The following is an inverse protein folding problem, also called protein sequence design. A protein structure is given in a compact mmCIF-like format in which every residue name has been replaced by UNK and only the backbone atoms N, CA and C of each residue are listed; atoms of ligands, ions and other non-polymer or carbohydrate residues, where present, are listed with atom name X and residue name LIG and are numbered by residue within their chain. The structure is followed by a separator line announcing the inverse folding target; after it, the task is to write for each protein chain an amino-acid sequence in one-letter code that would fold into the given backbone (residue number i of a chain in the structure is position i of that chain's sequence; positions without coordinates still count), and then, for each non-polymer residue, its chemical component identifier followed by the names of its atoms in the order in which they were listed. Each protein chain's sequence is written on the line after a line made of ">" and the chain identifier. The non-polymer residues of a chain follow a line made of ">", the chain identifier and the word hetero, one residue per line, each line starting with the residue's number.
data_IF_348686882278
#
_entry.id   IF_348686882278
#
_cell.length_a   1.000
_cell.length_b   1.000
_cell.length_c   1.000
_cell.angle_alpha   90.00
_cell.angle_beta   90.00
_cell.angle_gamma   90.00
#
_symmetry.space_group_name_H-M   'P 1'
#
loop_
_entity.id
_entity.type
_entity.pdbx_description
1 polymer ?
#
# COMPACT_ATOMS: atom_id res chain seq x y z
N UNK A 1 -2.25 -16.25 13.65
CA UNK A 1 -1.61 -14.82 13.04
C UNK A 1 -2.82 -14.15 12.71
N UNK A 2 -3.31 -12.67 12.81
CA UNK A 2 -4.44 -12.27 11.97
C UNK A 2 -4.44 -12.20 10.49
N UNK A 3 -5.52 -12.57 9.70
CA UNK A 3 -5.62 -12.37 8.31
C UNK A 3 -5.87 -11.28 8.12
N UNK A 4 -4.88 -10.32 7.17
CA UNK A 4 -4.91 -8.92 6.57
C UNK A 4 -5.88 -8.94 5.38
N UNK A 5 -6.31 -9.81 4.74
CA UNK A 5 -7.09 -9.58 4.21
C UNK A 5 -8.34 -10.09 4.33
N UNK A 6 -8.51 -10.61 5.66
CA UNK A 6 -9.67 -10.62 6.09
C UNK A 6 -10.14 -9.58 7.01
N UNK A 7 -9.53 -8.62 6.86
CA UNK A 7 -9.30 -6.91 7.97
C UNK A 7 -9.92 -6.34 6.70
N UNK A 8 -9.30 -6.43 5.63
CA UNK A 8 -8.96 -5.27 4.42
C UNK A 8 -10.68 -5.56 3.86
N UNK A 9 -11.11 -6.33 3.69
CA UNK A 9 -12.52 -6.95 3.21
C UNK A 9 -14.01 -6.40 4.49
N UNK A 10 -13.05 -6.24 5.48
CA UNK A 10 -14.27 -5.91 6.94
C UNK A 10 -14.29 -4.19 7.61
N UNK A 11 -13.48 -3.71 6.45
CA UNK A 11 -13.17 -1.95 6.45
C UNK A 11 -14.72 -1.36 5.70
N UNK A 12 -15.48 -0.21 6.22
CA UNK A 12 -16.01 0.71 5.47
C UNK A 12 -15.37 1.22 4.49
N UNK A 13 -15.59 0.67 3.53
CA UNK A 13 -14.41 1.06 2.64
C UNK A 13 -14.98 2.83 2.24
N UNK A 14 -16.25 2.92 1.46
CA UNK A 14 -16.57 4.60 2.09
C UNK A 14 -16.04 5.65 2.48
N UNK A 15 -15.58 5.20 3.94
CA UNK A 15 -15.08 6.31 4.35
C UNK A 15 -13.03 6.15 4.71
N UNK A 16 -12.66 5.31 4.05
CA UNK A 16 -11.10 5.39 3.66
C UNK A 16 -11.06 6.36 2.86
N UNK A 17 -10.01 7.71 3.13
CA UNK A 17 -9.90 8.36 2.02
C UNK A 17 -8.19 8.81 1.89
N UNK A 18 -7.36 8.15 2.27
CA UNK A 18 -6.15 7.88 2.67
C UNK A 18 -5.24 6.50 2.90
N UNK A 19 -4.49 6.06 1.72
CA UNK A 19 -3.51 4.79 2.38
C UNK A 19 -2.03 4.81 2.29
N UNK A 20 -1.62 4.33 3.38
CA UNK A 20 -0.54 4.81 3.65
C UNK A 20 0.37 3.68 3.22
N UNK A 21 1.69 3.35 2.95
CA UNK A 21 2.45 2.31 2.53
C UNK A 21 3.93 2.47 2.75
N UNK A 22 4.58 0.67 3.52
CA UNK A 22 5.42 0.75 4.11
C UNK A 22 6.25 -0.11 3.86
N UNK A 23 7.26 -0.33 3.89
CA UNK A 23 8.10 -1.60 4.35
C UNK A 23 8.70 -1.48 5.79
N UNK A 24 8.60 -3.08 6.36
CA UNK A 24 8.83 -3.59 7.89
C UNK A 24 10.23 -4.57 7.68
N UNK A 25 10.68 -4.35 9.05
CA UNK A 25 11.50 -5.25 9.41
C UNK A 25 10.75 -6.60 9.98
N UNK A 26 11.26 -7.66 8.89
CA UNK A 26 10.64 -9.07 9.36
C UNK A 26 11.54 -10.08 9.86
N UNK A 27 11.18 -10.83 10.59
CA UNK A 27 11.30 -11.92 11.83
C UNK A 27 10.33 -12.72 12.34
N UNK A 28 10.07 -13.09 13.44
CA UNK A 28 9.29 -14.26 14.46
C UNK A 28 8.24 -13.15 14.77
N UNK A 29 8.12 -11.72 14.58
CA UNK A 29 7.14 -10.67 14.54
C UNK A 29 7.29 -9.92 13.29
N UNK A 30 6.15 -8.91 12.76
CA UNK A 30 7.17 -7.84 12.05
C UNK A 30 6.88 -6.47 12.72
N UNK A 31 7.69 -5.85 12.39
CA UNK A 31 7.97 -4.74 13.07
C UNK A 31 7.90 -3.38 12.02
N UNK A 32 7.03 -2.37 11.89
CA UNK A 32 6.71 -1.57 11.01
C UNK A 32 7.61 -0.44 11.29
N UNK A 33 8.74 -0.84 10.62
CA UNK A 33 10.43 0.49 10.65
C UNK A 33 10.57 1.48 10.12
N UNK A 34 8.77 1.54 8.51
CA UNK A 34 9.41 2.09 7.75
C UNK A 34 10.72 2.52 7.13
N UNK A 35 11.92 1.84 7.55
CA UNK A 35 12.84 1.95 6.59
C UNK A 35 13.70 1.34 5.59
N UNK A 36 12.49 0.21 5.23
CA UNK A 36 12.85 -0.91 4.39
C UNK A 36 12.08 -0.23 2.87
N UNK A 37 12.32 -0.80 1.56
CA UNK A 37 10.98 -0.51 0.29
C UNK A 37 9.80 -1.37 0.81
N UNK A 38 9.00 -1.15 0.13
CA UNK A 38 7.34 -1.59 0.43
C UNK A 38 7.37 -2.91 -0.12
N UNK A 39 7.19 -3.89 0.62
CA UNK A 39 7.36 -5.45 0.38
C UNK A 39 6.52 -5.80 -0.67
N UNK A 40 6.56 -7.20 -1.48
CA UNK A 40 5.48 -7.26 -2.80
C UNK A 40 4.12 -7.95 -1.64
N UNK A 41 4.05 -8.50 -0.65
CA UNK A 41 2.85 -8.71 0.04
C UNK A 41 2.24 -7.36 0.66
N UNK A 42 2.61 -6.17 0.82
CA UNK A 42 2.25 -4.98 0.97
C UNK A 42 1.14 -4.38 -0.32
N UNK A 43 2.28 -4.86 -1.19
CA UNK A 43 1.44 -4.24 -3.05
C UNK A 43 0.42 -5.26 -3.37
N UNK A 44 0.67 -6.17 -2.77
CA UNK A 44 -0.91 -7.39 -3.19
C UNK A 44 -1.72 -6.74 -2.35
N UNK A 45 -1.59 -6.51 -1.19
CA UNK A 45 -2.65 -6.21 -0.38
C UNK A 45 -2.92 -4.70 -0.65
N UNK A 46 -1.85 -3.87 -1.42
CA UNK A 46 -2.84 -2.47 -1.84
C UNK A 46 -3.17 -2.80 -3.02
N UNK A 47 -3.13 -3.26 -4.07
CA UNK A 47 -3.92 -3.89 -5.32
C UNK A 47 -5.36 -4.21 -5.00
N UNK A 48 -5.59 -5.49 -3.83
CA UNK A 48 -7.02 -5.60 -3.06
C UNK A 48 -7.68 -4.63 -2.79
N UNK A 49 -6.89 -3.44 -2.00
CA UNK A 49 -7.30 -2.58 -1.35
C UNK A 49 -8.26 -1.20 -2.29
N UNK A 50 -7.05 -0.86 -3.56
CA UNK A 50 -7.91 -0.65 -4.85
C UNK A 50 -8.88 -1.28 -5.40
N UNK A 51 -8.95 -2.37 -5.76
CA UNK A 51 -10.39 -2.35 -6.01
C UNK A 51 -11.83 -2.21 -4.93
N UNK A 52 -11.35 -2.56 -3.85
CA UNK A 52 -12.58 -2.63 -2.56
C UNK A 52 -12.90 -1.01 -2.55
N UNK A 53 -11.69 -0.02 -2.27
CA UNK A 53 -12.07 1.22 -1.81
C UNK A 53 -11.97 2.22 -3.12
N UNK A 54 -11.54 1.62 -4.40
CA UNK A 54 -11.41 2.79 -5.30
C UNK A 54 -9.97 3.49 -5.11
N UNK A 55 -9.94 5.05 -6.12
CA UNK A 55 -8.33 5.37 -5.95
C UNK A 55 -8.25 6.73 -4.73
N UNK A 56 -7.94 6.52 -3.71
CA UNK A 56 -7.56 7.09 -2.87
C UNK A 56 -6.37 8.04 -2.58
N UNK A 57 -5.86 9.10 -2.20
CA UNK A 57 -4.63 9.48 -1.66
C UNK A 57 -3.63 8.64 -0.95
N UNK A 58 -2.56 8.47 -1.56
CA UNK A 58 -1.26 7.23 -1.43
C UNK A 58 -0.22 7.64 -1.12
N UNK A 59 0.49 7.76 0.20
CA UNK A 59 1.75 8.02 0.59
C UNK A 59 2.13 6.58 0.71
N UNK A 60 3.54 6.98 0.25
CA UNK A 60 4.88 6.20 1.05
C UNK A 60 5.62 6.59 2.17
N UNK A 61 5.03 6.16 3.11
CA UNK A 61 5.81 6.37 4.12
C UNK A 61 7.45 5.51 4.15
N UNK A 62 8.02 6.74 4.94
CA UNK A 62 9.76 6.61 4.52
C UNK A 62 10.19 7.18 5.19
N UNK A 63 10.77 7.31 6.63
CA UNK A 63 10.91 8.52 8.02
C UNK A 63 12.06 7.89 8.31
N UNK A 64 12.92 6.44 7.87
CA UNK A 64 14.32 5.75 8.12
C UNK A 64 14.89 5.53 7.34
N UNK A 65 16.38 5.23 7.18
CA UNK A 65 16.69 4.38 5.48
C UNK A 65 16.53 5.25 4.37
N UNK A 66 16.06 6.02 4.36
CA UNK A 66 15.64 7.23 3.04
C UNK A 66 16.46 7.03 1.78
N UNK A 67 15.90 6.24 1.19
CA UNK A 67 17.04 5.99 -0.15
C UNK A 67 17.31 7.34 -1.05
N UNK A 68 17.83 6.91 -2.13
CA UNK A 68 17.84 8.51 -3.16
C UNK A 68 16.33 9.00 -3.62
N UNK A 69 15.83 10.29 -3.77
CA UNK A 69 14.84 10.63 -4.59
C UNK A 69 14.17 9.53 -5.73
N UNK A 70 14.61 9.06 -6.71
CA UNK A 70 14.54 8.42 -7.87
C UNK A 70 13.79 7.00 -7.45
N UNK A 71 14.43 6.32 -6.34
CA UNK A 71 13.47 5.23 -5.64
C UNK A 71 12.76 5.02 -5.11
N UNK A 72 12.40 6.49 -4.51
CA UNK A 72 10.87 6.71 -3.78
C UNK A 72 9.98 7.12 -5.08
N UNK A 73 10.36 7.83 -5.50
CA UNK A 73 9.78 8.40 -7.05
C UNK A 73 9.54 7.13 -7.95
N UNK A 74 10.19 6.09 -7.91
CA UNK A 74 9.57 4.71 -8.35
C UNK A 74 8.73 4.03 -7.49
N UNK A 75 8.59 3.69 -6.15
CA UNK A 75 7.74 3.23 -5.57
C UNK A 75 6.27 4.27 -5.56
N UNK A 76 6.53 5.47 -5.88
CA UNK A 76 5.06 5.91 -5.84
C UNK A 76 4.84 5.89 -7.49
N UNK A 77 5.49 6.03 -8.22
CA UNK A 77 5.14 5.81 -9.73
C UNK A 77 4.40 4.09 -9.61
N UNK A 78 4.67 3.08 -8.36
CA UNK A 78 3.64 1.41 -8.92
C UNK A 78 2.95 1.60 -7.91
N UNK A 79 2.46 3.25 -6.82
CA UNK A 79 1.28 2.75 -6.56
C UNK A 79 0.30 3.74 -6.97
N UNK A 80 1.17 4.49 -8.25
CA UNK A 80 -0.28 5.11 -8.96
C UNK A 80 -0.18 4.24 -9.93
N UNK A 81 -0.09 3.59 -10.57
CA UNK A 81 0.03 2.23 -11.81
C UNK A 81 -0.99 1.33 -11.44
N UNK A 82 -1.02 0.90 -9.93
CA UNK A 82 -2.04 0.15 -9.31
C UNK A 82 -2.96 0.78 -9.18
N UNK A 83 -3.09 1.93 -8.73
CA UNK A 83 -4.37 2.80 -8.60
C UNK A 83 -5.17 3.18 -9.20
N UNK A 84 -4.26 3.57 -10.78
CA UNK A 84 -4.78 2.80 -11.85
C UNK A 84 -5.64 2.21 -12.85
N UNK A 85 -5.34 0.96 -12.48
CA UNK A 85 -5.27 -0.10 -12.97
C UNK A 85 -6.83 -0.78 -12.26
N UNK A 86 -7.25 -0.36 -11.00
CA UNK A 86 -9.12 -0.50 -10.42
C UNK A 86 -9.65 0.19 -10.68
N UNK A 87 -9.10 1.92 -11.40
CA UNK A 87 -10.27 2.93 -12.09
C UNK A 87 -11.29 1.78 -13.17
N UNK A 88 -9.84 1.64 -14.12
CA UNK A 88 -10.39 1.41 -15.09
C UNK A 88 -11.05 0.21 -15.55
N UNK A 89 -11.59 -1.11 -14.12
CA UNK A 89 -12.34 -1.57 -13.90
C UNK A 89 -13.93 -1.62 -13.41
N UNK A 90 -13.51 -0.30 -12.18
CA UNK A 90 -14.85 -0.02 -11.83
C UNK A 90 -15.77 0.78 -12.72
N UNK A 91 -15.72 1.35 -14.08
CA UNK A 91 -15.51 2.08 -14.78
C UNK A 91 -16.61 1.44 -16.47
N UNK A 92 -16.20 0.02 -15.93
CA UNK A 92 -16.29 -0.91 -16.93
C UNK A 92 -17.99 -1.81 -16.89
#
# INVERSE_FOLDING_TARGET
>A
GFDAREYLRGLPHDRVRQIHLAGHTDGPIKIDTHDQPVCDGVWQLYAEAMELVGPVATMIERDDGIPPLPELLAELGQARELAASARGRIAA
#
